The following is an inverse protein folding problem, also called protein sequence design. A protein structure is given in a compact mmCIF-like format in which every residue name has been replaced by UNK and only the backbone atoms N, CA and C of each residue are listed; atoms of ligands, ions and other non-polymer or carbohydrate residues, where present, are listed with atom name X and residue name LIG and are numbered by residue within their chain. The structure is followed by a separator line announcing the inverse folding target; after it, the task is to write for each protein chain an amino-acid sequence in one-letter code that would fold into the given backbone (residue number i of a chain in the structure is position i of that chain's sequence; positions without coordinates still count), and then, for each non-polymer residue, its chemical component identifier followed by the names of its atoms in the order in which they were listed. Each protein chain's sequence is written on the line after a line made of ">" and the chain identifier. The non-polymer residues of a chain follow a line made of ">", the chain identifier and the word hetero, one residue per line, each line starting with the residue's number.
data_IF_165272768991
#
_entry.id   IF_165272768991
#
_cell.length_a   1.000
_cell.length_b   1.000
_cell.length_c   1.000
_cell.angle_alpha   90.00
_cell.angle_beta   90.00
_cell.angle_gamma   90.00
#
_symmetry.space_group_name_H-M   'P 1'
#
loop_
_entity.id
_entity.type
_entity.pdbx_description
1 polymer ?
#
# COMPACT_ATOMS: atom_id res chain seq x y z
N UNK A 1 17.15 20.02 19.44
CA UNK A 1 17.00 18.53 18.46
C UNK A 1 15.65 17.97 18.93
N UNK A 2 14.47 18.42 19.54
CA UNK A 2 13.14 17.89 19.54
C UNK A 2 12.34 18.76 18.55
N UNK A 3 12.97 19.82 17.71
CA UNK A 3 11.76 20.59 16.97
C UNK A 3 11.53 19.69 15.54
N UNK A 4 12.68 18.76 15.38
CA UNK A 4 12.16 17.81 13.90
C UNK A 4 11.70 16.57 14.06
N UNK A 5 11.40 15.92 15.04
CA UNK A 5 11.01 14.78 15.60
C UNK A 5 9.26 14.54 14.51
N UNK A 6 8.63 15.72 14.99
CA UNK A 6 7.30 15.28 14.15
C UNK A 6 7.70 15.65 12.79
N UNK A 7 8.13 16.31 11.78
CA UNK A 7 8.63 15.86 10.53
C UNK A 7 8.88 14.74 10.34
N UNK A 8 10.31 14.52 11.01
CA UNK A 8 10.74 13.33 10.38
C UNK A 8 9.97 11.99 10.43
N UNK A 9 9.14 11.86 11.64
CA UNK A 9 8.31 11.26 11.56
C UNK A 9 7.11 10.95 10.47
N UNK A 10 6.06 11.95 10.52
CA UNK A 10 5.60 12.26 9.01
C UNK A 10 5.88 11.51 7.54
N UNK A 11 7.46 11.89 7.65
CA UNK A 11 8.31 11.52 6.78
C UNK A 11 8.43 10.05 6.55
N UNK A 12 8.80 9.03 7.75
CA UNK A 12 9.35 7.91 8.22
C UNK A 12 7.50 6.95 7.44
N UNK A 13 6.30 7.76 8.32
CA UNK A 13 5.09 7.34 7.93
C UNK A 13 5.03 7.11 6.85
N UNK A 14 5.01 8.38 5.46
CA UNK A 14 5.29 7.73 4.16
C UNK A 14 6.31 6.73 3.64
N UNK A 15 6.85 6.41 4.11
CA UNK A 15 8.12 5.41 4.14
C UNK A 15 9.56 5.66 3.65
N UNK A 16 9.79 7.12 4.11
CA UNK A 16 11.11 7.55 3.74
C UNK A 16 11.54 7.93 5.36
N UNK A 17 13.01 7.37 4.84
CA UNK A 17 13.78 7.22 6.13
C UNK A 17 14.97 8.39 5.90
N UNK A 18 14.88 8.88 7.10
CA UNK A 18 15.46 9.99 7.81
C UNK A 18 16.62 9.85 8.81
N UNK A 19 17.13 10.92 9.70
CA UNK A 19 17.84 10.59 10.44
C UNK A 19 17.40 10.08 11.93
N UNK A 20 16.39 10.23 12.49
CA UNK A 20 16.04 9.47 13.32
C UNK A 20 15.09 8.38 13.51
N UNK A 21 14.69 8.19 12.13
CA UNK A 21 13.94 6.99 11.61
C UNK A 21 14.58 6.47 10.80
N UNK A 22 15.32 5.17 10.69
CA UNK A 22 16.33 4.35 9.90
C UNK A 22 15.55 3.44 8.99
N UNK A 23 16.03 2.85 8.48
CA UNK A 23 15.87 1.74 7.84
C UNK A 23 16.88 0.55 8.53
N UNK A 24 16.48 -0.23 9.20
CA UNK A 24 17.45 -1.11 9.50
C UNK A 24 17.36 -2.60 8.52
N UNK A 25 19.28 -2.58 8.69
CA UNK A 25 19.99 -3.30 7.40
C UNK A 25 18.92 -4.73 7.65
N UNK A 26 18.76 -5.02 8.89
CA UNK A 26 18.19 -6.76 8.84
C UNK A 26 17.07 -6.64 8.61
N UNK A 27 15.98 -6.13 8.67
CA UNK A 27 14.96 -6.49 8.62
C UNK A 27 14.03 -5.49 7.48
N UNK A 28 15.26 -4.48 7.17
CA UNK A 28 14.60 -3.14 6.42
C UNK A 28 12.74 -2.55 6.74
N UNK A 29 12.86 -3.17 8.07
CA UNK A 29 12.02 -2.05 8.70
C UNK A 29 12.61 -0.83 8.98
N UNK A 30 11.26 0.34 9.18
CA UNK A 30 11.74 1.44 9.87
C UNK A 30 11.67 1.23 10.90
N UNK A 31 12.57 2.08 11.74
CA UNK A 31 12.85 2.04 13.53
C UNK A 31 13.70 3.02 13.65
N UNK A 32 13.56 3.51 15.16
CA UNK A 32 14.07 4.66 15.84
C UNK A 32 15.77 4.43 15.88
N UNK A 33 16.77 5.15 15.23
CA UNK A 33 18.20 5.61 15.67
C UNK A 33 18.46 4.52 16.99
N UNK A 34 19.55 4.25 17.28
CA UNK A 34 19.84 2.96 18.40
C UNK A 34 20.39 4.09 19.60
N UNK A 35 21.27 4.91 18.63
CA UNK A 35 22.28 6.21 19.03
C UNK A 35 21.47 7.10 19.31
N UNK A 36 20.36 7.13 20.15
CA UNK A 36 19.87 8.49 20.31
C UNK A 36 19.18 8.25 21.49
N UNK A 37 19.93 9.15 22.55
CA UNK A 37 19.68 8.97 24.32
C UNK A 37 18.68 9.69 24.40
N UNK A 38 18.30 10.91 23.90
CA UNK A 38 17.28 11.75 24.17
C UNK A 38 15.44 10.96 24.32
N UNK A 39 15.72 10.16 23.66
CA UNK A 39 13.98 9.16 23.25
C UNK A 39 13.90 8.38 24.61
N UNK A 40 13.04 8.06 25.46
CA UNK A 40 13.07 7.13 26.60
C UNK A 40 12.48 5.79 25.80
N UNK A 41 13.11 4.62 26.85
CA UNK A 41 12.88 3.03 26.31
C UNK A 41 11.10 3.52 25.91
N UNK A 42 10.16 3.82 26.68
CA UNK A 42 8.87 3.67 25.95
C UNK A 42 8.46 4.52 25.01
N UNK A 43 8.95 5.83 24.38
CA UNK A 43 8.84 6.45 23.55
C UNK A 43 9.06 6.05 22.42
N UNK A 44 10.52 5.21 22.64
CA UNK A 44 10.96 4.92 21.71
C UNK A 44 9.90 3.65 20.84
N UNK A 45 9.56 3.25 22.05
CA UNK A 45 7.92 1.56 21.58
C UNK A 45 7.24 2.01 20.73
N UNK A 46 6.80 3.17 21.45
CA UNK A 46 5.51 4.27 20.42
C UNK A 46 5.79 4.05 19.04
N UNK A 47 7.26 4.86 18.96
CA UNK A 47 7.62 5.29 18.01
C UNK A 47 7.52 4.23 16.71
N UNK A 48 8.37 3.31 17.29
CA UNK A 48 8.49 2.06 16.36
C UNK A 48 7.18 1.13 16.36
N UNK A 49 6.08 1.20 17.24
CA UNK A 49 4.93 0.52 16.82
C UNK A 49 4.30 1.23 15.61
N UNK A 50 4.23 2.86 15.74
CA UNK A 50 3.59 3.99 14.51
C UNK A 50 4.59 4.14 13.48
N UNK A 51 5.82 3.56 13.49
CA UNK A 51 6.44 3.52 12.34
C UNK A 51 6.04 2.78 11.19
N UNK A 52 5.73 1.19 12.25
CA UNK A 52 5.38 0.21 11.13
C UNK A 52 4.85 0.31 10.05
N UNK A 53 3.91 0.82 10.15
CA UNK A 53 2.87 1.27 9.30
C UNK A 53 3.07 2.12 7.58
N UNK A 54 4.74 2.51 7.50
CA UNK A 54 5.12 3.39 7.05
C UNK A 54 5.90 2.44 6.25
N UNK A 55 6.39 0.97 6.69
CA UNK A 55 7.42 0.20 6.50
C UNK A 55 6.25 -0.67 5.39
N UNK A 56 5.24 -0.88 5.82
CA UNK A 56 3.96 -1.33 4.96
C UNK A 56 3.41 -0.47 3.74
N UNK A 57 3.56 0.57 3.92
CA UNK A 57 3.55 2.07 3.60
C UNK A 57 4.76 1.52 2.07
N UNK A 58 5.85 1.63 2.46
CA UNK A 58 6.87 1.59 1.44
C UNK A 58 6.83 0.39 0.47
N UNK A 59 7.03 -1.04 0.87
CA UNK A 59 6.62 -2.24 0.46
C UNK A 59 5.64 -1.63 -0.83
N UNK A 60 4.15 -1.51 0.00
CA UNK A 60 2.91 -1.46 -1.40
C UNK A 60 3.69 -0.48 -2.34
N UNK A 61 3.96 0.72 -1.96
CA UNK A 61 4.43 1.36 -2.96
C UNK A 61 5.55 1.24 -3.97
N UNK A 62 6.16 0.70 -3.59
CA UNK A 62 7.41 -0.53 -4.50
C UNK A 62 6.99 -1.23 -5.40
N UNK A 63 6.36 -2.41 -5.03
CA UNK A 63 5.58 -3.19 -5.23
C UNK A 63 4.72 -2.62 -6.71
N UNK A 64 3.62 -1.90 -6.43
CA UNK A 64 2.95 -0.82 -7.29
C UNK A 64 3.74 -0.23 -8.43
N UNK A 65 4.71 0.44 -7.51
CA UNK A 65 5.78 1.02 -9.13
C UNK A 65 6.17 0.09 -9.75
N UNK A 66 6.67 -0.95 -9.64
CA UNK A 66 7.33 -2.14 -10.35
C UNK A 66 5.94 -2.83 -11.35
N UNK A 67 5.03 -3.02 -11.08
CA UNK A 67 3.91 -3.44 -11.32
C UNK A 67 3.35 -2.49 -12.53
N UNK A 68 3.77 -1.56 -12.46
CA UNK A 68 3.33 0.11 -13.33
C UNK A 68 4.59 -0.22 -14.52
N UNK A 69 5.59 -0.47 -14.25
CA UNK A 69 6.75 0.31 -15.25
C UNK A 69 7.19 -1.46 -15.94
N UNK A 70 6.66 -2.24 -15.79
CA UNK A 70 6.84 -3.55 -16.29
C UNK A 70 6.12 -3.53 -17.77
N UNK A 71 6.76 -2.92 -18.81
CA UNK A 71 6.59 -3.04 -20.17
C UNK A 71 7.07 -4.11 -20.81
N UNK A 72 6.21 -4.82 -21.71
CA UNK A 72 7.14 -6.16 -22.30
C UNK A 72 6.86 -6.06 -23.74
N UNK A 73 7.53 -6.15 -24.47
CA UNK A 73 7.93 -6.00 -25.94
C UNK A 73 7.22 -7.24 -26.63
N UNK A 74 6.58 -7.34 -27.29
CA UNK A 74 5.94 -8.62 -28.23
C UNK A 74 6.85 -8.95 -29.12
N UNK A 75 6.88 -10.07 -29.92
CA UNK A 75 7.70 -10.51 -31.33
C UNK A 75 7.72 -9.26 -32.78
N UNK A 76 6.32 -8.78 -32.45
CA UNK A 76 6.16 -7.70 -33.24
C UNK A 76 6.75 -6.33 -33.11
N UNK A 77 7.49 -6.09 -32.00
CA UNK A 77 7.82 -4.68 -31.65
C UNK A 77 6.90 -4.32 -30.60
N UNK A 78 5.52 -4.51 -30.27
CA UNK A 78 4.61 -3.78 -29.48
C UNK A 78 5.06 -3.97 -28.12
N UNK A 79 4.57 -2.98 -27.14
CA UNK A 79 4.88 -3.06 -25.75
C UNK A 79 3.48 -3.16 -24.96
N UNK A 80 3.44 -4.49 -24.36
CA UNK A 80 2.16 -4.57 -23.82
C UNK A 80 2.90 -5.03 -21.96
N UNK A 81 1.90 -4.14 -21.64
CA UNK A 81 2.25 -4.81 -20.08
C UNK A 81 1.75 -6.26 -19.53
N UNK A 82 2.68 -6.65 -19.07
CA UNK A 82 2.29 -8.81 -18.38
C UNK A 82 0.67 -8.53 -18.20
N UNK A 83 -0.03 -7.88 -17.45
CA UNK A 83 -0.99 -8.26 -16.42
C UNK A 83 -2.36 -7.17 -16.93
N UNK A 84 -3.57 -7.19 -17.15
CA UNK A 84 -4.68 -6.23 -17.28
C UNK A 84 -5.12 -5.83 -15.64
N UNK A 85 -5.36 -7.09 -14.83
CA UNK A 85 -5.54 -7.99 -13.50
C UNK A 85 -4.76 -7.08 -12.56
N UNK A 86 -3.66 -7.74 -12.96
CA UNK A 86 -2.24 -7.29 -11.95
C UNK A 86 -2.06 -5.79 -12.07
N UNK A 87 -2.55 -4.95 -13.12
CA UNK A 87 -2.57 -3.39 -12.92
C UNK A 87 -4.25 -3.19 -12.42
N UNK A 88 -4.84 -3.04 -12.51
CA UNK A 88 -6.40 -3.11 -11.67
C UNK A 88 -5.78 -3.38 -10.06
N UNK A 89 -5.11 -4.38 -9.80
CA UNK A 89 -4.95 -4.80 -8.21
C UNK A 89 -3.65 -3.23 -8.19
N UNK A 90 -3.01 -3.65 -8.49
CA UNK A 90 -2.25 -2.36 -8.16
C UNK A 90 -2.66 -0.89 -8.67
N UNK A 91 -3.48 -0.63 -9.33
CA UNK A 91 -4.45 0.62 -8.87
C UNK A 91 -4.93 0.88 -7.86
N UNK A 92 -5.75 -0.36 -7.99
CA UNK A 92 -6.66 -0.41 -6.41
C UNK A 92 -5.63 -0.67 -5.17
N UNK A 93 -4.70 -0.84 -4.98
CA UNK A 93 -4.16 -0.26 -3.96
C UNK A 93 -3.69 0.81 -3.74
N UNK A 94 -3.07 1.31 -4.93
CA UNK A 94 -2.59 2.81 -4.91
C UNK A 94 -4.23 4.00 -4.72
N UNK A 95 -5.01 3.42 -5.11
CA UNK A 95 -6.01 4.89 -4.39
C UNK A 95 -6.40 4.18 -3.05
N UNK A 96 -6.18 2.88 -2.00
CA UNK A 96 -5.79 3.03 -0.53
C UNK A 96 -4.50 4.00 -0.08
N UNK A 97 -3.34 3.53 -0.86
CA UNK A 97 -2.27 4.63 -0.32
C UNK A 97 -2.58 5.84 -0.23
N UNK A 98 -3.33 6.20 -1.49
CA UNK A 98 -3.49 7.76 -1.72
C UNK A 98 -4.79 7.93 -0.51
N UNK A 99 -5.71 7.01 -0.33
CA UNK A 99 -6.43 7.60 0.72
C UNK A 99 -5.40 7.50 2.33
N UNK A 100 -4.57 7.04 2.56
CA UNK A 100 -3.74 7.22 3.68
C UNK A 100 -2.84 8.57 3.58
N UNK A 101 -2.11 8.56 2.37
CA UNK A 101 -1.23 9.83 2.23
C UNK A 101 -2.51 11.06 2.38
N UNK A 102 -3.47 11.05 2.00
CA UNK A 102 -4.42 12.42 2.28
C UNK A 102 -4.49 12.33 3.81
N UNK A 103 -4.63 11.27 5.04
CA UNK A 103 -4.63 11.45 6.22
C UNK A 103 -3.47 11.79 6.69
N UNK A 104 -2.01 11.91 6.19
CA UNK A 104 -0.85 11.92 6.80
C UNK A 104 -0.12 13.26 6.19
N UNK A 105 -0.94 13.74 5.20
CA UNK A 105 -1.23 15.16 4.74
C UNK A 105 -1.97 15.97 5.36
N UNK A 106 -3.54 15.67 6.22
CA UNK A 106 -3.79 16.63 7.63
C UNK A 106 -3.19 16.27 8.69
N UNK A 107 -2.38 15.78 8.89
CA UNK A 107 -1.84 15.23 10.03
C UNK A 107 -0.28 16.58 10.48
N UNK A 108 0.29 16.51 9.02
CA UNK A 108 0.96 17.55 8.45
C UNK A 108 0.91 19.09 9.11
N UNK A 109 -0.49 19.51 7.89
CA UNK A 109 -1.23 20.81 8.44
C UNK A 109 -1.30 21.05 10.00
N UNK A 110 -1.94 19.86 10.31
CA UNK A 110 -2.54 19.91 11.90
C UNK A 110 -1.42 20.41 12.98
N UNK A 111 0.09 19.72 12.42
CA UNK A 111 1.71 19.94 13.28
C UNK A 111 2.03 21.63 12.68
N UNK A 112 1.72 21.54 11.54
CA UNK A 112 2.15 23.19 11.81
C UNK A 112 1.24 24.62 11.89
N UNK A 113 0.12 23.97 12.69
CA UNK A 113 -0.96 24.91 13.35
C UNK A 113 -0.79 24.81 14.82
N UNK A 114 0.64 24.25 15.24
CA UNK A 114 0.76 24.83 16.35
C UNK A 114 0.28 23.43 17.65
N UNK A 115 0.39 22.62 17.17
CA UNK A 115 -0.54 21.71 17.81
C UNK A 115 1.09 20.87 19.19
N UNK A 116 1.04 21.20 20.25
CA UNK A 116 2.32 20.35 20.94
C UNK A 116 2.84 18.97 20.54
N UNK A 117 4.08 18.48 20.40
CA UNK A 117 4.89 17.53 19.97
C UNK A 117 3.89 16.05 20.78
N UNK A 118 3.79 15.92 22.06
CA UNK A 118 3.45 15.45 22.35
C UNK A 118 1.89 15.16 22.12
N UNK A 119 0.96 15.96 21.85
CA UNK A 119 -0.51 15.86 21.65
C UNK A 119 -0.14 15.29 20.04
N UNK A 120 0.61 15.43 19.22
CA UNK A 120 0.72 15.30 18.22
C UNK A 120 1.05 13.84 17.87
N UNK A 121 1.94 12.83 19.23
CA UNK A 121 1.82 11.72 18.65
C UNK A 121 0.73 10.83 19.24
N UNK A 122 -0.20 11.19 20.02
CA UNK A 122 -1.46 10.81 20.16
C UNK A 122 -2.28 11.02 19.20
N UNK A 123 -2.55 12.12 18.48
CA UNK A 123 -3.05 12.04 17.20
C UNK A 123 -2.94 11.48 16.21
N UNK A 124 -1.45 11.12 16.05
CA UNK A 124 -1.18 10.34 14.64
C UNK A 124 -1.22 8.92 15.36
N UNK A 125 -1.49 8.81 16.63
CA UNK A 125 -1.36 6.89 16.63
C UNK A 125 -2.93 6.53 16.92
N UNK A 126 -3.93 7.70 17.31
CA UNK A 126 -5.12 7.52 17.02
C UNK A 126 -6.23 7.59 15.75
N UNK A 127 -5.41 8.51 14.83
CA UNK A 127 -5.42 8.52 13.19
C UNK A 127 -5.36 7.72 12.75
N UNK A 128 -3.99 6.91 12.85
CA UNK A 128 -3.00 5.84 11.83
C UNK A 128 -3.90 4.20 12.80
N UNK A 129 -4.15 4.09 13.83
CA UNK A 129 -4.77 2.30 14.25
C UNK A 129 -5.16 1.91 13.77
N UNK A 130 -6.20 2.31 12.62
CA UNK A 130 -6.58 1.23 11.59
C UNK A 130 -5.81 1.39 10.32
N UNK A 131 -5.08 1.87 9.99
CA UNK A 131 -4.02 1.95 8.79
C UNK A 131 -3.12 0.67 8.48
N UNK A 132 -2.81 0.80 10.15
CA UNK A 132 -1.62 -0.54 10.15
C UNK A 132 -2.36 -1.66 10.05
N UNK A 133 -3.33 -2.20 10.41
CA UNK A 133 -4.03 -3.56 9.96
C UNK A 133 -4.36 -3.40 8.52
N UNK A 134 -4.67 -2.43 7.85
CA UNK A 134 -5.44 -2.44 6.47
C UNK A 134 -3.64 -3.00 6.03
N UNK A 135 -2.54 -1.89 5.63
CA UNK A 135 -1.78 -1.66 4.95
C UNK A 135 -1.26 -3.00 4.88
N UNK A 136 -0.85 -3.51 6.27
CA UNK A 136 0.10 -4.87 6.45
C UNK A 136 -1.44 -6.12 6.01
N UNK A 137 -2.51 -6.09 6.46
CA UNK A 137 -2.97 -7.04 5.76
C UNK A 137 -3.07 -6.90 4.11
N UNK A 138 -3.20 -5.91 3.12
CA UNK A 138 -3.16 -5.43 2.39
C UNK A 138 -1.33 -6.28 1.70
N UNK A 139 -0.15 -6.24 2.30
CA UNK A 139 1.12 -6.27 1.49
C UNK A 139 0.97 -8.24 1.95
N UNK A 140 0.75 -8.82 2.98
CA UNK A 140 0.27 -10.42 3.15
C UNK A 140 -0.61 -10.85 2.28
N UNK A 141 -1.69 -10.12 1.99
CA UNK A 141 -2.55 -11.03 1.24
C UNK A 141 -2.29 -10.81 -0.76
N UNK A 142 -1.60 -9.89 -1.02
CA UNK A 142 -0.85 -9.90 -2.54
C UNK A 142 0.22 -9.79 -2.68
N UNK A 143 1.38 -9.73 -1.98
CA UNK A 143 2.75 -9.68 -1.86
C UNK A 143 3.00 -11.32 -3.11
N UNK A 144 2.49 -12.61 -2.68
CA UNK A 144 2.57 -13.76 -3.50
C UNK A 144 1.94 -13.60 -4.80
N UNK A 145 1.13 -12.71 -5.26
CA UNK A 145 0.63 -12.07 -6.35
C UNK A 145 1.08 -11.29 -7.53
N UNK A 146 2.17 -10.57 -6.93
CA UNK A 146 2.89 -9.72 -7.63
C UNK A 146 4.30 -10.33 -8.12
N UNK A 147 5.02 -11.35 -6.65
CA UNK A 147 5.85 -12.02 -7.61
C UNK A 147 5.92 -12.92 -8.16
N UNK A 148 4.40 -13.96 -8.26
CA UNK A 148 4.87 -15.05 -8.99
C UNK A 148 3.71 -14.26 -10.55
N UNK A 149 4.79 -14.53 -11.09
CA UNK A 149 4.72 -13.99 -12.81
C UNK A 149 3.84 -15.03 -13.29
N UNK A 150 3.02 -16.66 -12.32
CA UNK A 150 2.19 -17.46 -13.38
C UNK A 150 1.07 -16.90 -12.85
N UNK A 151 0.82 -16.01 -11.64
CA UNK A 151 -0.51 -15.74 -11.25
C UNK A 151 -1.10 -14.44 -12.04
N UNK A 152 -1.88 -14.57 -12.85
CA UNK A 152 -2.42 -13.98 -14.81
C UNK A 152 -4.08 -13.52 -14.67
N UNK A 153 -4.26 -12.74 -14.80
CA UNK A 153 -5.93 -13.27 -15.07
C UNK A 153 -6.98 -13.86 -13.65
N UNK A 154 -7.67 -14.63 -13.93
CA UNK A 154 -8.75 -15.19 -13.50
C UNK A 154 -7.71 -15.09 -11.57
N UNK A 155 -6.59 -15.52 -11.67
CA UNK A 155 -6.09 -15.80 -10.40
C UNK A 155 -6.16 -14.90 -9.61
N UNK A 156 -5.54 -13.92 -10.38
CA UNK A 156 -5.44 -12.30 -9.37
C UNK A 156 -7.18 -11.54 -8.98
N UNK A 157 -8.20 -11.76 -9.54
CA UNK A 157 -9.47 -11.79 -9.26
C UNK A 157 -9.88 -12.98 -8.04
N UNK A 158 -9.38 -14.12 -7.94
CA UNK A 158 -9.48 -15.26 -6.75
C UNK A 158 -8.47 -14.58 -5.79
N UNK A 159 -7.62 -14.01 -5.81
CA UNK A 159 -6.54 -14.15 -4.72
C UNK A 159 -7.24 -12.44 -3.73
N UNK A 160 -8.00 -11.34 -4.64
CA UNK A 160 -8.48 -10.82 -3.95
C UNK A 160 -9.88 -10.60 -4.08
N UNK A 161 -10.67 -11.94 -4.08
CA UNK A 161 -11.73 -12.79 -3.85
C UNK A 161 -12.05 -12.97 -2.36
N UNK A 162 -10.58 -14.08 -2.35
CA UNK A 162 -10.44 -15.13 -1.45
C UNK A 162 -9.80 -14.02 0.04
N UNK A 163 -9.08 -12.90 -0.04
CA UNK A 163 -8.82 -12.05 0.43
C UNK A 163 -10.04 -11.30 1.03
N UNK A 164 -11.28 -10.69 0.28
CA UNK A 164 -11.90 -10.38 1.01
C UNK A 164 -12.21 -11.51 2.27
N UNK A 165 -12.65 -12.34 1.32
CA UNK A 165 -13.53 -13.43 2.37
C UNK A 165 -12.94 -13.82 3.78
N UNK A 166 -11.79 -13.73 4.02
CA UNK A 166 -10.50 -14.42 5.30
C UNK A 166 -10.31 -12.98 6.03
N UNK A 167 -10.84 -11.23 5.10
CA UNK A 167 -10.65 -10.51 5.86
C UNK A 167 -11.70 -10.04 7.18
N UNK A 168 -10.89 -9.93 8.47
CA UNK A 168 -11.77 -10.66 9.83
C UNK A 168 -11.92 -9.09 10.49
N UNK A 169 -11.71 -8.60 10.21
CA UNK A 169 -10.83 -6.70 10.20
C UNK A 169 -12.29 -5.89 9.85
N UNK A 170 -13.17 -4.91 10.25
CA UNK A 170 -13.90 -4.63 9.30
C UNK A 170 -13.20 -3.56 8.34
N UNK A 171 -12.48 -2.47 9.05
CA UNK A 171 -11.65 -1.66 8.17
C UNK A 171 -10.44 -2.07 6.63
N UNK A 172 -9.94 -3.63 7.36
CA UNK A 172 -9.60 -4.14 6.28
C UNK A 172 -10.56 -5.15 5.14
N UNK A 173 -11.93 -5.34 5.88
CA UNK A 173 -12.55 -6.18 4.88
C UNK A 173 -13.36 -5.42 3.98
N UNK A 174 -13.02 -3.90 4.41
CA UNK A 174 -13.72 -2.45 3.85
C UNK A 174 -12.82 -2.70 2.94
N UNK A 175 -11.63 -2.30 2.97
CA UNK A 175 -10.06 -2.55 1.65
C UNK A 175 -10.53 -3.26 0.96
N UNK A 176 -10.35 -4.49 1.59
CA UNK A 176 -10.47 -5.88 0.41
C UNK A 176 -11.40 -5.68 -0.67
N UNK A 177 -12.91 -5.29 0.09
CA UNK A 177 -14.42 -5.46 -1.26
C UNK A 177 -13.97 -4.17 -1.91
N UNK A 178 -13.37 -2.93 -1.76
CA UNK A 178 -12.92 -2.05 -2.87
C UNK A 178 -11.97 -2.58 -3.46
N UNK A 179 -11.10 -3.04 -3.08
CA UNK A 179 -10.23 -3.93 -3.94
C UNK A 179 -10.48 -4.82 -5.37
N UNK A 180 -10.99 -5.65 -4.28
CA UNK A 180 -11.80 -6.50 -5.14
C UNK A 180 -12.95 -6.07 -6.21
N UNK A 181 -13.49 -4.90 -6.03
CA UNK A 181 -14.55 -4.63 -6.62
C UNK A 181 -13.70 -4.18 -8.09
N UNK A 182 -12.79 -3.67 -7.81
CA UNK A 182 -11.96 -2.73 -9.05
C UNK A 182 -11.16 -3.64 -9.85
N UNK A 183 -10.65 -5.20 -9.53
CA UNK A 183 -10.17 -5.74 -10.28
C UNK A 183 -11.69 -6.38 -10.63
N UNK A 184 -12.82 -6.81 -10.34
CA UNK A 184 -13.66 -7.58 -10.69
C UNK A 184 -14.31 -6.45 -12.30
N UNK A 185 -14.05 -5.15 -12.15
CA UNK A 185 -14.64 -3.91 -12.66
C UNK A 185 -13.62 -4.26 -14.53
N UNK A 186 -12.24 -4.90 -14.29
CA UNK A 186 -11.93 -5.64 -15.68
C UNK A 186 -12.72 -6.87 -15.99
N UNK A 187 -13.37 -7.76 -15.84
CA UNK A 187 -13.94 -8.87 -16.31
C UNK A 187 -15.24 -8.32 -16.84
N UNK A 188 -16.13 -7.38 -15.96
CA UNK A 188 -17.20 -6.95 -16.58
C UNK A 188 -17.19 -6.15 -17.87
N UNK A 189 -16.02 -5.25 -17.64
CA UNK A 189 -15.83 -4.84 -18.77
C UNK A 189 -15.56 -5.66 -20.24
N UNK A 190 -14.81 -6.66 -19.87
CA UNK A 190 -14.46 -7.60 -21.15
C UNK A 190 -16.11 -8.40 -21.14
N UNK A 191 -16.83 -8.42 -20.56
CA UNK A 191 -17.99 -9.26 -20.57
C UNK A 191 -19.49 -8.73 -21.30
N UNK A 192 -19.29 -7.23 -20.75
CA UNK A 192 -20.03 -5.93 -21.64
C UNK A 192 -19.04 -6.10 -23.06
N UNK A 193 -18.02 -5.92 -23.15
CA UNK A 193 -17.25 -6.02 -24.78
C UNK A 193 -17.93 -7.00 -25.96
N UNK A 194 -17.59 -7.96 -25.43
CA UNK A 194 -18.05 -9.36 -25.70
C UNK A 194 -19.53 -9.56 -25.87
N UNK A 195 -20.78 -9.21 -24.62
CA UNK A 195 -22.22 -9.51 -24.99
C UNK A 195 -22.68 -7.75 -26.10
N UNK A 196 -22.25 -7.08 -26.14
CA UNK A 196 -22.38 -5.92 -26.71
C UNK A 196 -22.33 -5.64 -28.05
N UNK A 197 -20.72 -6.28 -28.58
CA UNK A 197 -19.94 -6.02 -29.95
C UNK A 197 -20.00 -7.45 -30.02
N UNK A 198 -19.62 -8.48 -29.35
CA UNK A 198 -19.74 -9.86 -30.00
C UNK A 198 -17.83 -9.98 -30.28
N UNK A 199 -16.86 -8.62 -29.94
CA UNK A 199 -15.97 -8.70 -29.73
C UNK A 199 -14.83 -8.72 -28.50
N UNK A 200 -14.39 -9.60 -28.22
CA UNK A 200 -13.31 -9.85 -26.64
C UNK A 200 -11.99 -8.51 -26.90
N UNK A 201 -12.01 -7.61 -25.88
CA UNK A 201 -10.96 -6.89 -25.69
C UNK A 201 -9.93 -7.39 -24.87
N UNK A 202 -8.82 -8.36 -24.96
CA UNK A 202 -8.23 -9.33 -23.88
C UNK A 202 -6.97 -8.65 -24.43
N UNK A 203 -5.93 -7.74 -24.84
CA UNK A 203 -4.75 -7.72 -25.17
C UNK A 203 -3.85 -8.42 -24.78
N UNK A 204 -3.95 -9.42 -23.54
CA UNK A 204 -3.10 -9.68 -22.45
C UNK A 204 -3.36 -11.56 -22.46
N UNK A 205 -4.40 -12.10 -23.00
CA UNK A 205 -5.32 -13.12 -23.22
C UNK A 205 -5.08 -14.05 -21.58
N UNK A 206 -5.95 -13.04 -21.02
CA UNK A 206 -6.20 -13.03 -19.83
C UNK A 206 -7.58 -13.70 -19.47
N UNK A 207 -8.55 -13.61 -20.44
CA UNK A 207 -10.14 -13.68 -20.64
C UNK A 207 -10.18 -15.38 -20.83
N UNK A 208 -10.43 -15.68 -19.70
CA UNK A 208 -10.81 -17.37 -19.52
C UNK A 208 -9.63 -18.46 -20.26
#
# INVERSE_FOLDING_TARGET
>A
SRTTLIPDLLLALLGVPGDVFVRDAKTCALAVANDIDFISSTERQRFNAVVRVGTSYAVLERTIAQCMDTAVEDAHGRVFRRSVYRRALARALKDELSAYEGKILKLEQDALRGASASSMVSTIESALHGDDVVLRALCESFEGVFEDENVIGSDVMRAARDAWLRAGHPEAREAFERVYWKVTQVMMQQMLGWCAYGTIVDPCEEFF
#
